data_IF_978334559975
#
_entry.id   IF_978334559975
#
_cell.length_a   1.000
_cell.length_b   1.000
_cell.length_c   1.000
_cell.angle_alpha   90.00
_cell.angle_beta   90.00
_cell.angle_gamma   90.00
#
_symmetry.space_group_name_H-M   'P 1'
#
loop_
_entity.id
_entity.type
_entity.pdbx_description
1 polymer ?
#
# COMPACT_ATOMS: atom_id res chain seq x y z
N UNK A 1 35.10 -2.92 10.13
CA UNK A 1 34.06 -3.03 10.17
C UNK A 1 33.26 -2.81 8.83
N UNK A 2 32.78 -4.17 7.86
CA UNK A 2 32.40 -3.99 6.95
C UNK A 2 30.88 -3.30 6.67
N UNK A 3 30.50 -2.60 5.86
CA UNK A 3 29.06 -1.59 5.97
C UNK A 3 28.39 -2.51 4.89
N UNK A 4 27.47 -3.60 5.51
CA UNK A 4 26.26 -4.00 4.65
C UNK A 4 25.56 -3.01 3.82
N UNK A 5 25.90 -3.50 2.20
CA UNK A 5 25.18 -2.52 0.68
C UNK A 5 23.53 -3.03 1.33
N UNK A 6 22.64 -1.77 0.68
CA UNK A 6 21.30 -2.13 0.71
C UNK A 6 20.81 -3.14 0.33
N UNK A 7 21.42 -3.72 -0.66
CA UNK A 7 20.55 -5.06 -1.18
C UNK A 7 21.09 -6.11 -0.56
N UNK A 8 22.14 -6.34 0.56
CA UNK A 8 22.47 -7.53 1.35
C UNK A 8 21.34 -7.39 2.97
N UNK A 9 21.26 -6.22 2.95
CA UNK A 9 19.94 -5.72 4.25
C UNK A 9 18.74 -6.00 3.68
N UNK A 10 18.73 -6.03 2.63
CA UNK A 10 17.12 -6.37 1.33
C UNK A 10 17.16 -8.09 1.54
N UNK A 11 18.17 -8.92 1.17
CA UNK A 11 18.39 -9.98 1.54
C UNK A 11 17.99 -10.83 2.45
N UNK A 12 19.05 -10.62 3.86
CA UNK A 12 18.76 -11.09 4.89
C UNK A 12 17.31 -10.37 5.87
N UNK A 13 16.83 -9.72 5.37
CA UNK A 13 14.81 -9.17 5.87
C UNK A 13 13.90 -10.35 5.37
N UNK A 14 14.62 -10.53 4.33
CA UNK A 14 13.90 -11.67 3.52
C UNK A 14 14.05 -12.95 4.26
N UNK A 15 15.43 -13.69 4.38
CA UNK A 15 15.47 -14.78 4.79
C UNK A 15 15.11 -15.00 5.88
N UNK A 16 15.53 -13.64 6.97
CA UNK A 16 14.84 -14.07 8.46
C UNK A 16 13.78 -12.78 8.67
N UNK A 17 12.74 -13.30 8.69
CA UNK A 17 11.01 -12.55 8.85
C UNK A 17 10.95 -12.43 10.45
N UNK A 18 10.53 -11.34 10.74
CA UNK A 18 10.70 -10.99 12.22
C UNK A 18 9.68 -12.29 13.11
N UNK A 19 9.95 -12.25 14.37
CA UNK A 19 9.42 -13.24 15.13
C UNK A 19 8.30 -12.67 15.10
N UNK A 20 6.72 -13.81 15.52
CA UNK A 20 5.78 -13.62 15.21
C UNK A 20 5.29 -12.80 16.60
N UNK A 21 6.16 -12.84 17.79
CA UNK A 21 6.06 -12.34 19.52
C UNK A 21 5.87 -11.08 19.00
N UNK A 22 6.47 -9.75 18.01
CA UNK A 22 6.94 -8.72 18.10
C UNK A 22 5.72 -8.44 16.67
N UNK A 23 5.26 -9.07 16.27
CA UNK A 23 4.66 -8.67 14.60
C UNK A 23 3.27 -9.87 14.54
N UNK A 24 2.22 -8.96 14.30
CA UNK A 24 0.89 -9.16 14.37
C UNK A 24 0.51 -10.03 12.86
N UNK A 25 1.42 -10.45 12.29
CA UNK A 25 1.41 -11.84 11.28
C UNK A 25 0.95 -10.29 9.81
N UNK A 26 0.54 -9.53 9.92
CA UNK A 26 -0.04 -8.89 8.73
C UNK A 26 1.04 -8.76 7.75
N UNK A 27 0.79 -9.26 5.96
CA UNK A 27 1.85 -8.72 5.41
C UNK A 27 1.83 -7.14 5.02
N UNK A 28 2.45 -6.27 5.59
CA UNK A 28 2.60 -4.59 5.09
C UNK A 28 3.29 -4.63 3.16
N UNK A 29 2.44 -4.72 2.78
CA UNK A 29 2.92 -4.36 1.22
C UNK A 29 2.61 -2.97 1.02
N UNK A 30 3.32 -2.09 0.81
CA UNK A 30 3.42 -0.40 0.50
C UNK A 30 3.27 0.48 1.66
N UNK A 31 3.54 0.11 2.97
CA UNK A 31 3.07 0.16 3.96
C UNK A 31 2.13 0.60 4.74
N UNK A 32 0.61 -0.44 4.42
CA UNK A 32 -0.74 -0.95 4.80
C UNK A 32 -0.39 -2.46 4.94
N UNK A 33 -1.24 -1.99 6.13
CA UNK A 33 -1.93 -3.87 6.42
C UNK A 33 -2.69 -4.15 5.78
N UNK A 34 -3.33 -5.37 5.62
CA UNK A 34 -3.70 -6.24 4.81
C UNK A 34 -5.55 -5.55 5.36
N UNK A 35 -5.51 -5.62 6.00
CA UNK A 35 -7.01 -5.36 6.15
C UNK A 35 -7.31 -4.19 5.67
N UNK A 36 -6.68 -2.84 5.57
CA UNK A 36 -6.69 -1.69 5.25
C UNK A 36 -6.88 -1.74 3.53
N UNK A 37 -6.14 -2.36 3.26
CA UNK A 37 -6.24 -2.62 1.42
C UNK A 37 -7.44 -3.59 1.07
N UNK A 38 -7.84 -4.19 1.85
CA UNK A 38 -9.44 -4.91 1.80
C UNK A 38 -10.45 -4.16 1.84
N UNK A 39 -10.48 -3.51 3.05
CA UNK A 39 -11.21 -2.15 3.18
C UNK A 39 -11.26 -1.59 1.80
N UNK A 40 -10.59 -1.14 1.29
CA UNK A 40 -10.01 0.04 0.07
C UNK A 40 -10.70 -0.64 -1.03
N UNK A 41 -10.52 -1.69 -1.48
CA UNK A 41 -10.62 -2.65 -2.35
C UNK A 41 -12.32 -2.89 -2.61
N UNK A 42 -12.92 -3.42 -1.65
CA UNK A 42 -14.24 -3.49 -1.20
C UNK A 42 -15.00 -1.85 -1.77
N UNK A 43 -14.43 -1.12 -0.83
CA UNK A 43 -15.47 0.65 -1.27
C UNK A 43 -15.24 0.81 -2.65
N UNK A 44 -14.15 0.44 -3.32
CA UNK A 44 -13.96 0.83 -4.63
C UNK A 44 -14.49 0.25 -5.39
N UNK A 45 -15.12 -1.35 -5.40
CA UNK A 45 -16.00 -2.24 -5.84
C UNK A 45 -17.51 -1.75 -6.04
N UNK A 46 -18.14 -1.06 -4.73
CA UNK A 46 -19.21 -0.32 -4.66
C UNK A 46 -19.01 1.00 -5.19
N UNK A 47 -17.96 1.98 -5.12
CA UNK A 47 -18.43 3.29 -5.52
C UNK A 47 -17.35 3.37 -6.43
N UNK A 48 -16.32 3.92 -7.25
CA UNK A 48 -15.07 3.99 -7.96
C UNK A 48 -14.46 5.62 -7.71
N UNK A 49 -15.62 6.15 -7.16
CA UNK A 49 -15.20 7.70 -7.48
C UNK A 49 -15.96 7.82 -5.58
N UNK A 50 -15.49 7.58 -4.45
CA UNK A 50 -16.14 7.79 -3.39
C UNK A 50 -16.60 9.78 -3.04
N UNK A 51 -17.57 9.62 -2.23
CA UNK A 51 -18.10 11.18 -1.68
C UNK A 51 -16.60 11.12 -0.51
N UNK A 52 -16.27 12.75 -0.47
CA UNK A 52 -15.71 12.93 0.98
C UNK A 52 -16.00 12.72 2.01
N UNK A 53 -17.27 12.37 2.15
CA UNK A 53 -17.74 11.25 3.68
C UNK A 53 -17.69 10.16 4.18
N UNK A 54 -17.44 9.47 2.48
CA UNK A 54 -16.87 8.21 2.34
C UNK A 54 -15.62 8.11 2.83
N UNK A 55 -14.54 8.82 1.76
CA UNK A 55 -13.21 9.04 1.95
C UNK A 55 -12.91 8.93 3.93
N UNK A 56 -13.37 10.00 4.66
CA UNK A 56 -13.37 10.11 5.98
C UNK A 56 -13.76 9.12 6.52
N UNK A 57 -14.60 8.17 6.75
CA UNK A 57 -15.31 7.16 7.25
C UNK A 57 -14.53 6.25 6.87
N UNK A 58 -13.67 6.03 5.33
CA UNK A 58 -12.46 4.98 4.94
C UNK A 58 -11.34 5.08 5.75
N UNK A 59 -10.92 6.53 5.81
CA UNK A 59 -9.29 6.68 6.51
C UNK A 59 -10.03 6.53 8.18
N UNK A 60 -10.79 6.52 9.01
CA UNK A 60 -11.27 6.22 10.31
C UNK A 60 -11.11 4.83 10.14
N UNK A 61 -11.86 4.03 9.48
CA UNK A 61 -11.81 2.66 9.46
C UNK A 61 -10.37 1.87 8.96
N UNK A 62 -10.13 2.03 8.52
CA UNK A 62 -8.61 1.77 8.16
C UNK A 62 -7.36 2.46 8.59
N UNK A 63 -7.72 3.25 9.69
CA UNK A 63 -6.27 3.97 10.19
C UNK A 63 -5.46 4.84 9.19
N UNK A 64 -5.60 4.93 7.77
CA UNK A 64 -4.85 5.54 7.00
C UNK A 64 -5.37 7.51 7.26
N UNK A 65 -4.70 8.21 6.39
CA UNK A 65 -4.78 9.77 6.62
C UNK A 65 -5.86 9.83 5.71
N UNK A 66 -6.67 10.80 5.34
CA UNK A 66 -7.82 11.14 3.97
C UNK A 66 -6.91 11.14 2.80
N UNK A 67 -5.54 11.78 2.88
CA UNK A 67 -4.76 11.91 1.54
C UNK A 67 -4.30 10.72 1.07
N UNK A 68 -4.11 9.54 2.32
CA UNK A 68 -3.29 8.13 1.35
C UNK A 68 -4.57 7.67 0.69
N UNK A 69 -6.24 7.53 1.57
CA UNK A 69 -7.24 6.62 0.67
C UNK A 69 -7.22 7.97 -0.71
N UNK A 70 -7.43 9.50 -0.65
CA UNK A 70 -7.92 10.19 -1.89
C UNK A 70 -6.78 9.10 -3.25
N UNK A 71 -5.14 9.34 -2.83
CA UNK A 71 -4.37 9.03 -3.57
C UNK A 71 -4.33 7.58 -3.70
N UNK A 72 -5.23 6.66 -2.52
CA UNK A 72 -5.16 5.08 -3.19
C UNK A 72 -6.15 5.09 -4.21
N UNK A 73 -7.44 6.13 -3.93
CA UNK A 73 -8.67 6.08 -5.47
C UNK A 73 -7.88 6.40 -6.45
N UNK A 74 -7.20 7.90 -6.43
CA UNK A 74 -6.55 8.26 -7.85
C UNK A 74 -5.91 7.56 -8.61
N UNK A 75 -4.71 6.68 -7.89
CA UNK A 75 -3.75 5.76 -8.81
C UNK A 75 -4.24 4.65 -9.22
N UNK A 76 -5.26 3.68 -8.34
CA UNK A 76 -6.24 2.88 -8.39
C UNK A 76 -6.88 3.13 -9.70
N UNK A 77 -7.57 4.08 -9.78
CA UNK A 77 -7.96 4.67 -11.55
C UNK A 77 -6.94 4.48 -12.74
N UNK A 78 -5.97 5.21 -12.07
CA UNK A 78 -5.08 5.29 -13.18
C UNK A 78 -4.84 4.38 -14.04
N UNK A 79 -4.72 3.02 -12.82
CA UNK A 79 -4.03 1.75 -13.07
C UNK A 79 -4.77 1.07 -14.20
N UNK A 80 -6.33 1.13 -13.70
CA UNK A 80 -7.30 0.92 -14.61
C UNK A 80 -7.76 1.17 -16.30
N UNK A 81 -6.88 2.17 -16.41
CA UNK A 81 -6.62 3.17 -17.47
C UNK A 81 -5.67 2.69 -18.43
N UNK A 82 -4.41 2.06 -17.89
CA UNK A 82 -3.30 1.33 -18.37
C UNK A 82 -3.78 -0.26 -18.41
N UNK A 83 -3.77 -0.47 -19.75
CA UNK A 83 -3.65 -1.95 -19.88
C UNK A 83 -2.10 -2.37 -19.23
N UNK A 84 -2.36 -3.65 -18.92
CA UNK A 84 -1.21 -4.19 -18.22
C UNK A 84 0.63 -4.87 -18.74
N UNK A 85 1.05 -3.94 -19.39
CA UNK A 85 1.82 -3.84 -20.08
C UNK A 85 3.11 -3.89 -19.78
N UNK A 86 3.25 -2.98 -18.77
CA UNK A 86 4.88 -2.61 -18.06
C UNK A 86 4.69 -3.15 -16.66
N UNK A 87 5.26 -4.14 -15.92
CA UNK A 87 5.72 -4.34 -14.50
C UNK A 87 6.80 -3.40 -13.99
N UNK A 88 7.61 -2.37 -14.90
CA UNK A 88 8.57 -1.72 -14.40
C UNK A 88 7.65 -0.53 -13.57
N UNK A 89 6.68 0.16 -14.06
CA UNK A 89 6.21 1.31 -13.51
C UNK A 89 5.21 1.44 -12.86
N UNK A 90 5.39 -0.26 -11.65
CA UNK A 90 4.28 -0.10 -10.77
C UNK A 90 4.84 -0.30 -9.47
N UNK A 91 6.43 0.18 -9.54
CA UNK A 91 7.28 0.68 -8.48
C UNK A 91 7.48 1.83 -8.43
N UNK A 92 7.07 2.45 -9.26
CA UNK A 92 7.29 4.43 -9.56
C UNK A 92 6.17 5.04 -9.11
N UNK A 93 5.07 4.62 -9.22
CA UNK A 93 4.04 4.98 -8.66
C UNK A 93 3.96 5.15 -7.56
N UNK A 94 4.78 4.13 -7.01
CA UNK A 94 4.63 3.80 -5.28
C UNK A 94 5.76 4.72 -4.23
N UNK A 95 7.21 4.82 -4.95
CA UNK A 95 7.98 6.06 -4.44
C UNK A 95 7.08 7.28 -4.20
N UNK A 96 6.32 7.69 -5.18
CA UNK A 96 5.63 9.38 -5.24
C UNK A 96 4.47 9.49 -4.26
N UNK A 97 4.11 8.16 -3.39
CA UNK A 97 3.00 8.26 -2.61
C UNK A 97 3.57 8.61 -0.96
N UNK A 98 5.09 8.13 -0.95
CA UNK A 98 5.84 8.21 0.12
C UNK A 98 6.73 9.56 0.53
N UNK A 99 6.80 9.74 -0.35
CA UNK A 99 7.52 11.48 -0.26
C UNK A 99 6.16 12.59 0.03
#
# INVERSE_FOLDING_TARGET
MKREGAVDKYRLRKKYPLPKTIWDGEETVYCFKERSRNALKECYLRNRYPTPDEKRALAKRTGLTLTQVSNWFKNRRQRDRTPQSRPLVSFIFIIKCII
#
